data_IF_291584227195
#
_entry.id   IF_291584227195
#
_cell.length_a   1.000
_cell.length_b   1.000
_cell.length_c   1.000
_cell.angle_alpha   90.00
_cell.angle_beta   90.00
_cell.angle_gamma   90.00
#
_symmetry.space_group_name_H-M   'P 1'
#
loop_
_entity.id
_entity.type
_entity.pdbx_description
1 polymer ?
#
# COMPACT_ATOMS: atom_id res chain seq x y z
N UNK A 1 13.85 -9.14 -13.71
CA UNK A 1 13.19 -10.92 -13.02
C UNK A 1 12.07 -10.63 -12.52
N UNK A 2 11.04 -10.70 -12.24
CA UNK A 2 9.83 -11.17 -11.63
C UNK A 2 8.76 -9.94 -11.89
N UNK A 3 8.09 -10.71 -13.07
CA UNK A 3 6.72 -10.20 -13.23
C UNK A 3 5.44 -10.37 -12.53
N UNK A 4 6.13 -12.14 -11.31
CA UNK A 4 5.01 -12.13 -11.02
C UNK A 4 4.77 -11.69 -9.76
N UNK A 5 4.01 -11.63 -8.81
CA UNK A 5 3.43 -10.80 -7.79
C UNK A 5 2.27 -11.74 -7.18
N UNK A 6 1.96 -12.23 -6.18
CA UNK A 6 1.22 -13.26 -5.47
C UNK A 6 -0.11 -12.08 -5.24
N UNK A 7 -1.07 -12.20 -5.88
CA UNK A 7 -1.88 -11.04 -5.86
C UNK A 7 -3.47 -11.93 -6.42
N UNK A 8 -4.53 -11.36 -5.82
CA UNK A 8 -5.65 -11.58 -6.43
C UNK A 8 -7.00 -10.73 -6.19
N UNK A 9 -7.73 -10.82 -6.77
CA UNK A 9 -8.55 -9.88 -7.47
C UNK A 9 -9.98 -10.18 -6.64
N UNK A 10 -10.74 -9.68 -5.48
CA UNK A 10 -11.98 -9.63 -4.44
C UNK A 10 -12.37 -8.60 -5.01
N UNK A 11 -13.82 -9.39 -5.05
CA UNK A 11 -15.34 -8.72 -5.40
C UNK A 11 -15.41 -7.50 -4.50
N UNK A 12 -16.09 -6.84 -4.64
CA UNK A 12 -16.15 -5.38 -3.24
C UNK A 12 -17.89 -6.16 -3.22
N UNK A 13 -18.68 -5.62 -2.22
CA UNK A 13 -19.89 -6.22 -2.09
C UNK A 13 -20.89 -5.42 -3.09
N UNK A 14 -20.58 -4.05 -3.81
CA UNK A 14 -21.07 -2.96 -3.85
C UNK A 14 -20.46 -3.15 -5.76
N UNK A 15 -19.11 -3.47 -6.41
CA UNK A 15 -18.45 -3.11 -7.11
C UNK A 15 -17.55 -4.65 -7.14
N UNK A 16 -17.74 -5.03 -8.27
CA UNK A 16 -16.56 -6.10 -8.50
C UNK A 16 -15.61 -5.62 -8.87
N UNK A 17 -14.36 -6.55 -8.04
CA UNK A 17 -12.53 -5.97 -8.89
C UNK A 17 -12.24 -4.91 -8.29
N UNK A 18 -12.58 -4.61 -7.17
CA UNK A 18 -11.98 -3.07 -6.53
C UNK A 18 -11.05 -3.20 -5.67
N UNK A 19 -11.07 -4.52 -5.18
CA UNK A 19 -9.97 -4.58 -4.47
C UNK A 19 -8.84 -6.03 -4.73
N UNK A 20 -7.74 -5.86 -4.55
CA UNK A 20 -6.67 -6.68 -4.99
C UNK A 20 -6.15 -6.80 -3.06
N UNK A 21 -5.70 -8.02 -3.18
CA UNK A 21 -5.39 -9.17 -1.78
C UNK A 21 -3.82 -9.59 -2.16
N UNK A 22 -2.82 -9.27 -1.44
CA UNK A 22 -1.48 -9.84 -2.03
C UNK A 22 -0.64 -9.95 -0.91
N UNK A 23 0.70 -10.21 -0.42
CA UNK A 23 1.36 -10.40 0.52
C UNK A 23 2.27 -9.25 0.54
N UNK A 24 2.79 -8.74 2.07
CA UNK A 24 3.74 -7.82 1.63
C UNK A 24 4.91 -8.40 0.76
N UNK A 25 5.52 -7.34 0.36
CA UNK A 25 6.52 -7.01 -0.76
C UNK A 25 8.09 -7.69 -0.13
N UNK A 26 8.17 -8.76 -1.30
CA UNK A 26 9.49 -9.36 -0.64
C UNK A 26 10.86 -8.72 -1.79
N UNK A 27 11.76 -8.90 -1.13
CA UNK A 27 13.37 -8.44 -2.06
C UNK A 27 13.25 -8.12 -3.30
N UNK A 28 12.72 -9.56 -3.87
CA UNK A 28 12.35 -10.37 -5.42
C UNK A 28 11.10 -9.65 -6.05
N UNK A 29 10.48 -9.07 -5.19
CA UNK A 29 9.08 -8.71 -5.86
C UNK A 29 8.20 -6.88 -5.50
N UNK A 30 9.78 -6.82 -5.20
CA UNK A 30 9.50 -5.16 -5.01
C UNK A 30 8.91 -4.29 -5.87
N UNK A 31 9.55 -4.25 -7.34
CA UNK A 31 9.27 -3.89 -8.62
C UNK A 31 7.90 -4.01 -9.47
N UNK A 32 7.72 -5.66 -9.08
CA UNK A 32 6.17 -6.45 -9.50
C UNK A 32 5.16 -5.46 -8.28
N UNK A 33 5.52 -4.96 -6.89
CA UNK A 33 4.33 -4.99 -6.50
C UNK A 33 4.32 -3.07 -6.61
N UNK A 34 5.08 -2.57 -6.95
CA UNK A 34 5.22 -1.07 -7.61
C UNK A 34 4.40 -0.67 -8.93
N UNK A 35 4.41 -1.79 -9.88
CA UNK A 35 4.30 -1.71 -11.46
C UNK A 35 2.56 -2.31 -11.10
N UNK A 36 2.22 -3.20 -10.06
CA UNK A 36 0.88 -3.77 -9.93
C UNK A 36 0.32 -2.37 -9.20
N UNK A 37 0.43 -1.72 -8.12
CA UNK A 37 0.08 -0.34 -7.53
C UNK A 37 -0.30 0.32 -8.51
N UNK A 38 0.84 0.82 -9.67
CA UNK A 38 0.31 1.62 -10.82
C UNK A 38 -0.34 1.67 -12.04
N UNK A 39 -0.12 0.04 -12.09
CA UNK A 39 -0.95 -0.52 -13.33
C UNK A 39 -2.53 -0.73 -13.06
N UNK A 40 -2.97 -0.94 -12.04
CA UNK A 40 -4.17 -1.42 -11.51
C UNK A 40 -4.66 -0.17 -10.89
N UNK A 41 -4.09 1.17 -10.83
CA UNK A 41 -4.35 2.69 -10.62
C UNK A 41 -4.80 2.57 -8.97
N UNK A 42 -4.18 1.58 -8.07
CA UNK A 42 -4.26 1.40 -6.77
C UNK A 42 -4.12 3.06 -6.08
N UNK A 43 -5.28 3.11 -5.68
CA UNK A 43 -5.20 4.94 -4.91
C UNK A 43 -5.15 5.00 -3.07
N UNK A 44 -5.65 3.33 -2.69
CA UNK A 44 -4.95 3.56 -1.23
C UNK A 44 -4.62 1.87 -1.06
N UNK A 45 -3.41 1.40 -0.34
CA UNK A 45 -3.13 0.84 0.30
C UNK A 45 -3.25 0.38 1.69
N UNK A 46 -3.61 -0.30 2.13
CA UNK A 46 -4.29 -0.91 3.63
C UNK A 46 -3.05 -1.72 3.37
N UNK A 47 -2.62 -1.68 4.72
CA UNK A 47 -1.40 -2.75 5.44
C UNK A 47 -1.65 -2.69 6.53
N UNK A 48 -1.12 -4.19 7.06
CA UNK A 48 -1.16 -5.06 8.21
C UNK A 48 0.23 -5.26 8.11
N UNK A 49 0.57 -5.93 9.63
CA UNK A 49 1.44 -6.43 9.89
C UNK A 49 3.20 -5.52 9.56
N UNK A 50 3.16 -4.62 9.26
CA UNK A 50 4.53 -3.69 8.62
C UNK A 50 5.94 -3.93 9.60
N UNK A 51 5.43 -3.84 10.58
CA UNK A 51 6.59 -3.83 11.77
C UNK A 51 7.42 -4.66 11.94
N UNK A 52 6.94 -5.90 11.48
CA UNK A 52 7.82 -6.92 10.80
C UNK A 52 8.88 -7.05 9.98
N UNK A 53 9.00 -5.66 9.26
CA UNK A 53 9.45 -5.26 7.61
C UNK A 53 11.35 -4.83 9.00
N UNK A 54 11.45 -4.39 9.86
CA UNK A 54 12.55 -4.25 10.57
C UNK A 54 13.42 -5.63 11.53
N UNK A 55 12.70 -6.79 11.44
CA UNK A 55 12.76 -8.36 11.59
C UNK A 55 12.99 -8.87 11.04
N UNK A 56 12.20 -8.97 9.71
CA UNK A 56 12.20 -9.87 9.51
C UNK A 56 12.37 -9.43 7.65
N UNK A 57 13.79 -10.41 7.12
CA UNK A 57 14.56 -10.07 5.92
C UNK A 57 13.68 -10.44 4.78
N UNK A 58 12.54 -11.24 4.63
CA UNK A 58 11.77 -11.38 3.79
C UNK A 58 11.39 -10.87 3.15
N UNK A 59 10.62 -9.49 3.94
CA UNK A 59 10.01 -8.54 3.80
C UNK A 59 10.99 -7.56 3.20
N UNK A 60 10.49 -6.69 1.92
CA UNK A 60 11.50 -5.74 1.58
C UNK A 60 10.96 -4.26 2.28
N UNK A 61 12.04 -3.53 2.40
CA UNK A 61 11.86 -2.34 2.72
C UNK A 61 10.81 -1.14 1.71
N UNK A 62 9.31 -1.07 1.59
CA UNK A 62 8.99 -0.59 0.14
C UNK A 62 8.83 0.39 0.37
N UNK A 63 9.02 1.53 1.59
CA UNK A 63 8.53 2.55 2.02
C UNK A 63 9.01 3.93 2.04
N UNK A 64 9.21 5.10 1.46
CA UNK A 64 9.78 6.03 1.49
C UNK A 64 10.09 6.19 2.83
N UNK A 65 11.25 6.98 3.39
CA UNK A 65 11.50 7.37 4.57
C UNK A 65 11.00 9.00 4.17
N UNK A 66 10.48 10.14 5.35
CA UNK A 66 10.00 11.59 5.14
C UNK A 66 11.07 12.35 4.10
N UNK A 67 12.21 12.17 4.21
CA UNK A 67 13.40 12.56 4.08
C UNK A 67 14.13 12.64 2.61
N UNK A 68 13.82 10.77 2.38
CA UNK A 68 14.74 10.77 1.12
C UNK A 68 13.77 9.75 0.27
N UNK A 69 13.51 10.06 -0.79
CA UNK A 69 13.17 9.11 -1.93
C UNK A 69 13.42 7.68 -2.01
N UNK A 70 12.57 6.73 -2.18
CA UNK A 70 13.48 4.95 -2.09
C UNK A 70 12.98 5.15 -3.52
N UNK A 71 14.24 4.28 -3.95
CA UNK A 71 14.45 4.08 -5.68
C UNK A 71 14.07 2.36 -5.98
N UNK A 72 12.88 1.99 -6.66
CA UNK A 72 12.97 0.57 -6.67
C UNK A 72 12.68 0.68 -8.41
N UNK A 73 13.94 0.37 -9.00
CA UNK A 73 14.28 0.79 -10.48
C UNK A 73 12.88 0.04 -11.30
N UNK A 74 12.06 0.42 -12.56
CA UNK A 74 12.05 2.18 -12.67
C UNK A 74 11.72 2.84 -11.93
N UNK A 75 11.11 2.50 -10.81
CA UNK A 75 10.37 3.13 -10.11
C UNK A 75 10.83 3.89 -8.94
N UNK A 76 10.47 5.26 -8.70
CA UNK A 76 11.05 6.31 -7.56
C UNK A 76 9.61 6.87 -6.89
N UNK A 77 9.95 6.57 -5.68
CA UNK A 77 8.78 6.45 -4.34
C UNK A 77 9.37 7.56 -3.48
N UNK A 78 7.85 8.43 -2.94
CA UNK A 78 8.23 9.38 -2.50
C UNK A 78 7.10 9.90 -1.77
N UNK A 79 8.01 10.02 -0.17
CA UNK A 79 6.54 10.70 1.11
C UNK A 79 6.44 11.93 0.54
N UNK A 80 4.93 12.75 0.88
CA UNK A 80 4.83 13.83 0.27
C UNK A 80 3.79 14.28 1.26
N UNK A 81 3.69 13.74 2.57
CA UNK A 81 2.65 13.96 3.40
C UNK A 81 2.98 12.51 4.42
N UNK A 82 2.62 13.19 5.93
CA UNK A 82 2.88 11.47 6.82
C UNK A 82 1.92 12.50 8.07
N UNK A 83 1.02 11.51 8.22
CA UNK A 83 0.01 11.49 9.59
C UNK A 83 0.26 10.31 10.48
N UNK A 84 0.54 10.77 11.74
CA UNK A 84 0.22 9.47 12.64
C UNK A 84 -0.62 9.84 13.94
N UNK A 85 -1.49 9.15 13.86
CA UNK A 85 -2.84 8.92 14.58
C UNK A 85 -2.60 7.34 15.63
N UNK A 86 -3.38 7.47 16.80
CA UNK A 86 -3.36 6.56 17.81
C UNK A 86 -3.81 4.85 16.91
N UNK A 87 -4.38 4.79 16.38
CA UNK A 87 -4.84 3.30 15.38
C UNK A 87 -4.04 3.15 14.27
N UNK A 88 -3.31 4.17 13.59
CA UNK A 88 -2.99 4.16 11.99
C UNK A 88 -1.97 5.17 11.94
N UNK A 89 -1.31 4.79 10.87
CA UNK A 89 -0.32 5.62 10.28
C UNK A 89 -0.59 6.03 8.81
N UNK A 90 -0.96 7.20 8.23
CA UNK A 90 -1.23 7.60 6.86
C UNK A 90 -0.05 8.34 6.05
N UNK A 91 0.35 7.88 4.93
CA UNK A 91 1.90 7.75 4.66
C UNK A 91 1.26 8.46 2.96
N UNK A 92 0.89 9.73 2.14
CA UNK A 92 1.08 9.94 1.06
C UNK A 92 2.15 9.50 0.21
N UNK A 93 2.05 8.99 -0.64
CA UNK A 93 3.30 8.75 -1.72
C UNK A 93 2.65 8.79 -3.11
N UNK A 94 3.53 9.35 -3.66
CA UNK A 94 4.18 9.57 -5.32
C UNK A 94 5.08 8.47 -5.38
N UNK A 95 4.61 8.00 -6.53
CA UNK A 95 5.34 6.90 -7.44
C UNK A 95 5.55 7.34 -8.96
N UNK A 96 6.54 7.43 -8.77
CA UNK A 96 6.98 7.55 -10.36
C UNK A 96 7.93 7.21 -11.23
N UNK A 97 7.82 6.41 -12.25
CA UNK A 97 8.13 6.05 -13.44
C UNK A 97 8.92 6.45 -13.61
N UNK A 98 10.20 6.11 -13.62
CA UNK A 98 11.52 7.31 -14.22
C UNK A 98 11.68 6.80 -15.84
N UNK A 99 11.31 5.37 -16.45
CA UNK A 99 11.19 5.22 -17.91
C UNK A 99 9.91 6.31 -18.60
N UNK A 100 8.92 6.22 -18.34
CA UNK A 100 7.63 6.65 -18.92
C UNK A 100 7.22 8.37 -18.38
N UNK A 101 8.09 8.42 -17.44
CA UNK A 101 7.90 9.41 -16.59
C UNK A 101 5.83 9.75 -16.12
N UNK A 102 5.28 9.22 -16.15
CA UNK A 102 3.94 8.82 -15.30
C UNK A 102 4.02 8.74 -13.51
N UNK A 103 3.39 9.37 -13.55
CA UNK A 103 3.00 9.73 -12.01
C UNK A 103 2.09 9.09 -11.28
N UNK A 104 2.12 8.55 -9.96
CA UNK A 104 0.84 7.99 -9.05
C UNK A 104 1.13 8.16 -8.30
N UNK A 105 -0.28 8.69 -7.46
CA UNK A 105 -0.33 9.00 -5.99
C UNK A 105 -1.09 7.96 -5.76
N UNK A 106 -0.78 7.41 -4.42
CA UNK A 106 -1.21 6.89 -3.33
C UNK A 106 -1.07 6.36 -2.41
N UNK A 107 -2.41 6.59 -1.02
CA UNK A 107 -2.44 6.60 0.16
C UNK A 107 -2.23 5.40 0.75
N UNK A 108 -0.94 5.50 1.64
CA UNK A 108 -0.53 4.01 2.58
C UNK A 108 -1.09 3.78 3.61
N UNK A 109 -2.17 3.47 4.05
CA UNK A 109 -2.84 2.98 5.16
C UNK A 109 -1.76 2.17 5.94
N UNK A 110 -1.63 2.38 7.26
CA UNK A 110 -0.57 1.35 7.82
C UNK A 110 -1.76 1.34 9.10
N UNK A 111 -2.08 -0.03 9.54
CA UNK A 111 -2.77 -0.39 10.84
C UNK A 111 -1.86 -0.58 11.75
N UNK A 112 -2.31 0.20 13.01
CA UNK A 112 -1.57 -0.08 14.34
C UNK A 112 -1.70 -1.13 15.31
N UNK A 113 -2.97 -1.62 14.91
CA UNK A 113 -3.91 -2.66 15.85
C UNK A 113 -3.48 -3.89 15.76
N UNK A 114 -2.77 -4.44 16.77
CA UNK A 114 -2.41 -5.98 17.21
C UNK A 114 -3.13 -6.50 18.06
N UNK A 115 -3.70 -6.21 18.76
CA UNK A 115 -4.87 -6.68 19.45
C UNK A 115 -6.26 -7.21 19.04
N UNK A 116 -7.63 -7.92 18.82
CA UNK A 116 -8.29 -8.43 18.35
C UNK A 116 -9.47 -7.63 19.24
N UNK A 117 -9.20 -6.45 19.12
CA UNK A 117 -10.91 -5.36 20.14
C UNK A 117 -11.35 -5.17 18.34
N UNK A 118 -12.54 -5.33 18.93
CA UNK A 118 -13.34 -5.34 17.59
C UNK A 118 -13.88 -3.66 17.17
N UNK A 119 -13.63 -3.25 18.12
CA UNK A 119 -13.92 -1.96 17.98
C UNK A 119 -12.89 -0.84 17.50
N UNK A 120 -12.11 -0.66 17.84
CA UNK A 120 -10.70 -0.78 17.24
C UNK A 120 -10.67 -1.22 16.19
N UNK A 121 -10.65 -2.46 15.86
CA UNK A 121 -10.59 -2.64 14.04
C UNK A 121 -11.98 -1.72 13.39
N UNK A 122 -13.02 -2.24 13.50
CA UNK A 122 -14.23 -1.45 13.35
C UNK A 122 -13.77 0.11 12.84
N UNK A 123 -12.88 1.17 14.01
CA UNK A 123 -12.69 1.85 13.68
C UNK A 123 -11.76 2.23 12.54
N UNK A 124 -10.84 1.50 12.37
CA UNK A 124 -9.97 1.31 11.16
C UNK A 124 -10.85 0.75 9.91
N UNK A 125 -11.27 -0.19 9.86
CA UNK A 125 -11.77 -0.70 8.87
C UNK A 125 -13.01 0.94 8.46
N UNK A 126 -13.47 1.53 9.12
CA UNK A 126 -14.52 2.36 8.50
C UNK A 126 -13.46 3.52 8.11
N UNK A 127 -12.75 3.91 8.49
CA UNK A 127 -11.75 5.02 8.12
C UNK A 127 -10.83 4.44 6.52
N UNK A 128 -10.59 3.19 6.44
CA UNK A 128 -10.79 2.77 4.97
C UNK A 128 -11.70 3.12 4.22
N UNK A 129 -13.01 2.71 4.46
CA UNK A 129 -13.88 2.27 3.60
C UNK A 129 -14.17 4.34 2.87
N UNK A 130 -13.57 4.93 4.20
CA UNK A 130 -13.70 6.25 3.85
C UNK A 130 -13.06 6.96 2.57
N UNK A 131 -11.97 6.65 2.45
CA UNK A 131 -11.16 6.95 1.18
C UNK A 131 -12.16 6.47 0.10
N UNK A 132 -12.73 4.86 -0.08
CA UNK A 132 -13.40 4.24 -1.29
C UNK A 132 -14.01 5.70 -1.63
N UNK A 133 -15.23 6.62 -1.32
CA UNK A 133 -15.98 7.60 -1.76
C UNK A 133 -15.26 8.45 -2.28
N UNK A 134 -13.83 8.70 -2.01
CA UNK A 134 -12.80 9.86 -2.47
C UNK A 134 -12.15 9.41 -3.29
N UNK A 135 -11.46 8.24 -3.53
CA UNK A 135 -10.29 8.05 -4.48
C UNK A 135 -11.30 7.18 -5.82
N UNK A 136 -10.65 7.56 -6.85
CA UNK A 136 -11.07 6.59 -8.20
C UNK A 136 -10.27 5.68 -8.85
N UNK A 137 -9.92 4.99 -7.13
CA UNK A 137 -8.94 3.98 -7.69
C UNK A 137 -9.13 2.63 -6.93
N UNK A 138 -8.27 1.41 -7.52
CA UNK A 138 -8.75 0.19 -6.35
C UNK A 138 -8.14 0.49 -4.99
N UNK A 139 -8.43 -0.37 -4.36
CA UNK A 139 -7.66 -0.48 -2.72
C UNK A 139 -6.93 -1.61 -2.37
N UNK A 140 -5.66 -1.73 -2.48
CA UNK A 140 -4.59 -2.53 -2.05
C UNK A 140 -4.95 -2.96 -0.86
N UNK A 141 -5.02 -4.24 -0.35
CA UNK A 141 -5.13 -4.82 1.02
C UNK A 141 -3.47 -5.91 1.17
N UNK A 142 -2.45 -5.51 1.89
CA UNK A 142 -1.82 -6.69 2.04
C UNK A 142 -1.14 -7.21 4.26
N UNK A 143 -0.80 -7.89 3.68
CA UNK A 143 0.07 -8.51 4.94
C UNK A 143 1.17 -9.60 5.22
#
# INVERSE_FOLDING_TARGET
>A
MGDYINAVFVQGFLKKDQQILTQLPMPSTLVSFWKLVTQYKVSLIVAFDTDKMSTDQTIANYLPSSEKPFSASPYEIQSTDLKEENLWVEQNIKVVNQSSKIEHSVIHLKCKVHDPDAMRLLTFVNKSRSYNALVKGRILYTC
#
